data_IF_084608671052
#
_entry.id   IF_084608671052
#
_cell.length_a   1.000
_cell.length_b   1.000
_cell.length_c   1.000
_cell.angle_alpha   90.00
_cell.angle_beta   90.00
_cell.angle_gamma   90.00
#
_symmetry.space_group_name_H-M   'P 1'
#
loop_
_entity.id
_entity.type
_entity.pdbx_description
1 polymer ?
#
# COMPACT_ATOMS: atom_id res chain seq x y z
N UNK A 1 -12.23 -5.10 -3.67
CA UNK A 1 -10.67 -6.15 -3.85
C UNK A 1 -11.01 -6.81 -5.56
N UNK A 2 -10.41 -6.14 -6.05
CA UNK A 2 -10.55 -7.32 -7.87
C UNK A 2 -9.98 -8.44 -7.69
N UNK A 3 -10.81 -9.60 -8.02
CA UNK A 3 -10.44 -10.71 -7.98
C UNK A 3 -9.00 -11.00 -8.30
N UNK A 4 -8.61 -12.26 -7.30
CA UNK A 4 -7.39 -12.52 -7.73
C UNK A 4 -6.91 -13.43 -9.23
N UNK A 5 -7.92 -13.52 -9.59
CA UNK A 5 -7.19 -14.35 -10.93
C UNK A 5 -7.40 -13.30 -12.07
N UNK A 6 -7.96 -12.26 -11.71
CA UNK A 6 -7.91 -11.10 -12.54
C UNK A 6 -6.72 -10.41 -12.87
N UNK A 7 -6.04 -10.55 -11.54
CA UNK A 7 -4.15 -10.14 -11.31
C UNK A 7 -3.35 -11.27 -11.85
N UNK A 8 -3.79 -12.02 -11.45
CA UNK A 8 -3.05 -13.26 -12.06
C UNK A 8 -2.77 -13.37 -13.80
N UNK A 9 -3.90 -12.93 -14.39
CA UNK A 9 -4.29 -12.88 -16.14
C UNK A 9 -3.63 -12.10 -16.27
N UNK A 10 -3.40 -10.59 -15.76
CA UNK A 10 -2.70 -9.34 -15.89
C UNK A 10 -1.04 -9.53 -15.96
N UNK A 11 -0.71 -10.66 -14.76
CA UNK A 11 0.51 -10.32 -14.54
C UNK A 11 1.16 -11.70 -15.69
N UNK A 12 0.49 -12.93 -15.56
CA UNK A 12 0.94 -14.01 -16.33
C UNK A 12 1.39 -13.01 -18.06
N UNK A 13 -0.24 -12.66 -18.14
CA UNK A 13 0.52 -11.75 -19.60
C UNK A 13 0.87 -10.64 -19.77
N UNK A 14 1.65 -10.32 -18.66
CA UNK A 14 2.16 -8.90 -18.64
C UNK A 14 3.80 -8.93 -19.16
N UNK A 15 4.82 -8.13 -18.99
CA UNK A 15 5.77 -8.21 -19.30
C UNK A 15 6.84 -8.39 -18.07
N UNK A 16 5.76 -8.34 -16.55
CA UNK A 16 7.11 -8.96 -15.76
C UNK A 16 7.62 -10.18 -15.19
N UNK A 17 8.46 -10.48 -16.51
CA UNK A 17 8.82 -11.87 -15.63
C UNK A 17 8.81 -12.69 -14.52
N UNK A 18 8.93 -11.73 -13.83
CA UNK A 18 9.15 -12.59 -11.97
C UNK A 18 7.54 -13.36 -11.79
N UNK A 19 6.25 -12.64 -12.07
CA UNK A 19 5.47 -12.91 -11.54
C UNK A 19 4.50 -13.86 -12.76
N UNK A 20 5.25 -14.05 -14.10
CA UNK A 20 4.67 -15.01 -14.58
C UNK A 20 5.09 -16.79 -13.98
N UNK A 21 3.71 -16.98 -14.65
CA UNK A 21 3.21 -18.70 -13.70
C UNK A 21 2.77 -18.63 -12.53
N UNK A 22 3.04 -17.75 -11.24
CA UNK A 22 2.79 -17.71 -10.12
C UNK A 22 1.62 -18.39 -9.96
N UNK A 23 1.60 -19.13 -8.53
CA UNK A 23 -0.26 -19.50 -8.49
C UNK A 23 -1.42 -18.38 -8.21
N UNK A 24 -2.41 -18.69 -7.88
CA UNK A 24 -3.43 -17.47 -7.41
C UNK A 24 -3.34 -17.65 -6.26
N UNK A 25 -3.33 -18.69 -5.27
CA UNK A 25 -2.51 -19.09 -3.84
C UNK A 25 -1.32 -18.26 -3.58
N UNK A 26 -0.43 -18.23 -4.49
CA UNK A 26 1.02 -17.00 -3.99
C UNK A 26 0.77 -15.53 -4.11
N UNK A 27 -0.11 -14.86 -5.32
CA UNK A 27 -0.71 -13.77 -5.11
C UNK A 27 -1.82 -13.53 -4.33
N UNK A 28 -2.47 -14.54 -3.85
CA UNK A 28 -3.37 -14.06 -2.70
C UNK A 28 -2.21 -14.00 -0.96
N UNK A 29 -2.08 -14.58 -1.06
CA UNK A 29 -0.83 -14.80 -0.07
C UNK A 29 0.21 -13.51 -0.01
N UNK A 30 0.71 -13.02 -1.31
CA UNK A 30 1.66 -11.82 -1.09
C UNK A 30 0.53 -10.33 -0.90
N UNK A 31 -0.62 -11.05 -1.56
CA UNK A 31 -1.22 -9.63 -1.34
C UNK A 31 -1.79 -9.31 0.10
N UNK A 32 -2.34 -10.46 0.66
CA UNK A 32 -2.19 -10.64 2.17
C UNK A 32 -1.15 -9.78 3.16
N UNK A 33 -0.11 -10.23 2.75
CA UNK A 33 1.04 -9.90 3.77
C UNK A 33 1.76 -8.40 3.25
N UNK A 34 1.44 -7.99 1.70
CA UNK A 34 1.93 -6.44 1.09
C UNK A 34 0.73 -5.94 1.09
N UNK A 35 -0.38 -5.76 1.09
CA UNK A 35 -1.80 -4.78 1.34
C UNK A 35 -1.93 -4.62 2.36
N UNK A 36 -1.86 -3.51 2.74
CA UNK A 36 -2.72 -2.86 3.90
C UNK A 36 -4.34 -2.81 2.90
N UNK A 37 -5.39 -3.80 3.03
CA UNK A 37 -6.03 -4.55 2.49
C UNK A 37 -7.11 -3.28 2.87
N UNK A 38 -7.46 -3.40 3.45
CA UNK A 38 -8.92 -1.75 3.91
C UNK A 38 -8.45 -0.85 3.05
N UNK A 39 -7.32 -0.08 2.72
CA UNK A 39 -7.05 1.11 2.21
C UNK A 39 -7.76 1.00 0.79
N UNK A 40 -7.68 -0.46 0.58
CA UNK A 40 -8.47 -0.46 -0.79
C UNK A 40 -9.73 0.12 -0.66
N UNK A 41 -10.64 0.54 0.37
CA UNK A 41 -11.85 0.60 0.67
C UNK A 41 -11.75 2.22 0.46
N UNK A 42 -10.59 3.08 1.05
CA UNK A 42 -10.78 4.60 0.64
C UNK A 42 -10.23 4.75 -1.06
N UNK A 43 -9.47 4.18 -1.33
CA UNK A 43 -8.91 4.39 -2.81
C UNK A 43 -10.26 4.09 -3.78
N UNK A 44 -11.14 3.44 -3.61
CA UNK A 44 -12.54 2.93 -3.85
C UNK A 44 -13.59 4.51 -4.10
N UNK A 45 -13.32 5.06 -2.80
CA UNK A 45 -14.08 5.94 -2.40
C UNK A 45 -14.03 7.02 -2.91
N UNK A 46 -14.94 8.16 -3.33
CA UNK A 46 -15.44 9.27 -3.84
C UNK A 46 -13.77 10.55 -3.30
N UNK A 47 -13.48 10.40 -1.67
CA UNK A 47 -12.88 10.96 -1.04
C UNK A 47 -11.18 10.28 -1.08
N UNK A 48 -10.67 9.62 -2.34
CA UNK A 48 -9.39 9.21 -2.13
C UNK A 48 -9.00 10.46 -2.48
N UNK A 49 -9.06 11.13 -3.68
CA UNK A 49 -8.18 12.39 -4.05
C UNK A 49 -7.81 13.57 -2.65
N UNK A 50 -8.62 13.30 -1.86
CA UNK A 50 -8.35 14.13 -0.04
C UNK A 50 -7.52 13.80 0.27
N UNK A 51 -6.88 12.71 0.50
CA UNK A 51 -5.55 11.60 0.89
C UNK A 51 -4.70 11.22 0.14
N UNK A 52 -4.94 11.04 -0.81
CA UNK A 52 -3.87 10.37 -1.60
C UNK A 52 -3.69 11.37 -2.91
N UNK A 53 -1.64 11.80 -3.09
CA UNK A 53 -1.31 12.30 -4.18
C UNK A 53 -1.15 11.83 -5.11
N UNK A 54 -1.18 11.81 -6.20
CA UNK A 54 -0.68 11.08 -7.46
C UNK A 54 1.18 11.77 -7.45
N UNK A 55 1.96 10.29 -7.30
CA UNK A 55 3.23 10.91 -7.40
C UNK A 55 3.73 10.39 -9.38
N UNK A 56 4.84 10.22 -9.55
CA UNK A 56 5.15 10.22 -10.66
C UNK A 56 4.92 8.68 -11.29
N UNK A 57 4.57 8.84 -12.46
CA UNK A 57 4.29 7.96 -13.07
C UNK A 57 6.08 7.31 -13.77
N UNK A 58 5.91 5.80 -13.65
CA UNK A 58 7.11 5.12 -14.55
C UNK A 58 7.07 4.03 -15.25
N UNK A 59 7.73 4.28 -16.28
CA UNK A 59 7.79 3.01 -17.00
C UNK A 59 8.72 1.94 -17.05
N UNK A 60 7.92 0.46 -16.42
CA UNK A 60 9.47 -0.62 -16.40
C UNK A 60 8.81 -1.38 -16.99
N UNK A 61 9.66 -2.34 -17.60
CA UNK A 61 9.50 -3.49 -18.74
C UNK A 61 8.64 -2.89 -20.07
N UNK A 62 8.39 -1.84 -19.79
CA UNK A 62 7.13 -1.63 -21.31
C UNK A 62 5.92 -1.16 -20.70
N UNK A 63 5.53 -1.37 -19.00
CA UNK A 63 4.54 -1.29 -18.43
C UNK A 63 3.99 0.05 -17.77
N UNK A 64 3.25 1.08 -18.02
CA UNK A 64 3.45 2.25 -17.28
C UNK A 64 2.72 1.63 -15.87
N UNK A 65 3.20 2.55 -14.98
CA UNK A 65 2.69 2.16 -13.56
C UNK A 65 2.92 3.55 -12.92
N UNK A 66 1.66 3.80 -12.20
CA UNK A 66 1.19 5.16 -11.66
C UNK A 66 1.56 4.89 -10.35
N UNK A 67 2.13 5.59 -9.37
CA UNK A 67 2.42 5.64 -7.95
C UNK A 67 1.05 6.30 -7.37
N UNK A 68 1.14 6.57 -6.41
CA UNK A 68 0.03 7.36 -5.52
C UNK A 68 0.75 7.36 -3.89
N UNK A 69 0.58 8.06 -2.80
CA UNK A 69 1.08 8.39 -1.85
C UNK A 69 0.25 8.73 -0.94
N UNK A 70 0.14 8.87 0.49
CA UNK A 70 -0.81 9.16 1.62
C UNK A 70 0.18 9.33 2.12
N UNK A 71 -0.21 10.13 3.47
CA UNK A 71 0.46 10.61 4.73
C UNK A 71 -0.11 9.07 5.98
N UNK A 72 0.44 8.27 6.47
CA UNK A 72 0.18 7.49 7.09
C UNK A 72 0.43 7.96 8.64
N UNK A 73 0.30 7.09 9.74
CA UNK A 73 0.52 6.88 11.11
C UNK A 73 0.21 5.74 11.57
N UNK A 74 1.08 4.47 11.79
CA UNK A 74 0.67 3.12 12.16
C UNK A 74 1.43 3.30 13.71
N UNK A 75 0.25 2.31 14.40
CA UNK A 75 0.50 2.28 15.82
C UNK A 75 0.48 1.25 16.01
N UNK A 76 1.31 0.46 16.50
CA UNK A 76 1.82 -1.07 17.12
C UNK A 76 2.59 -1.24 18.52
N UNK A 77 1.43 -1.48 19.53
CA UNK A 77 2.24 -2.43 20.78
C UNK A 77 2.43 -1.05 21.56
N UNK A 78 1.75 0.31 21.04
CA UNK A 78 1.95 1.32 21.65
C UNK A 78 3.05 2.56 21.14
N UNK A 79 3.83 1.95 20.08
CA UNK A 79 4.87 2.72 19.08
C UNK A 79 3.99 3.34 18.68
N UNK A 80 4.15 4.38 18.15
CA UNK A 80 3.69 5.13 17.17
C UNK A 80 4.92 5.55 16.13
N UNK A 81 5.08 5.23 14.36
CA UNK A 81 5.53 5.43 13.65
C UNK A 81 4.70 6.22 12.34
N UNK A 82 5.43 6.99 11.67
CA UNK A 82 5.00 8.14 10.83
C UNK A 82 5.98 7.67 9.68
N UNK A 83 4.90 7.66 8.70
CA UNK A 83 5.43 7.10 7.25
C UNK A 83 4.31 7.04 6.66
N UNK A 84 4.48 6.75 4.59
CA UNK A 84 3.93 6.85 3.67
C UNK A 84 3.02 5.67 3.39
N UNK A 85 1.77 5.71 2.85
CA UNK A 85 0.89 4.97 2.32
C UNK A 85 1.19 5.07 0.85
N UNK A 86 1.77 3.73 0.30
CA UNK A 86 2.49 3.58 -0.94
C UNK A 86 1.67 2.60 -1.60
N UNK A 87 0.76 3.25 -2.77
CA UNK A 87 0.00 2.87 -3.77
C UNK A 87 0.40 2.50 -5.40
N UNK A 88 0.94 1.52 -5.61
CA UNK A 88 1.47 1.34 -6.91
C UNK A 88 0.36 0.70 -7.79
N UNK A 89 -0.01 1.40 -8.91
CA UNK A 89 -0.97 0.66 -10.04
C UNK A 89 -0.81 0.75 -11.66
N UNK A 90 -1.08 -0.40 -12.19
CA UNK A 90 -0.99 -0.11 -13.44
C UNK A 90 -2.00 -1.08 -14.50
N UNK A 91 -2.25 -0.35 -15.76
CA UNK A 91 -3.48 -0.53 -16.25
C UNK A 91 -3.13 -2.11 -17.20
N UNK A 92 -4.11 -3.30 -16.84
CA UNK A 92 -4.00 -4.22 -17.60
C UNK A 92 -4.60 -4.05 -19.08
N UNK A 93 -4.22 -5.12 -19.52
CA UNK A 93 -5.15 -5.53 -21.01
C UNK A 93 -6.49 -4.57 -21.26
N UNK A 94 -7.16 -4.68 -20.64
CA UNK A 94 -8.74 -3.88 -20.60
C UNK A 94 -8.82 -2.56 -20.22
N UNK A 95 -7.65 -1.60 -19.84
CA UNK A 95 -7.69 -1.00 -19.30
C UNK A 95 -7.77 -0.56 -18.25
N UNK A 96 -8.10 -1.73 -17.31
CA UNK A 96 -8.76 -1.87 -15.83
C UNK A 96 -7.48 -1.36 -14.78
N UNK A 97 -7.23 -0.99 -13.78
CA UNK A 97 -6.40 -0.15 -13.00
C UNK A 97 -6.42 -1.42 -11.92
N UNK A 98 -5.29 -2.29 -11.95
CA UNK A 98 -4.52 -3.21 -10.85
C UNK A 98 -3.61 -2.75 -9.79
N UNK A 99 -3.97 -2.90 -8.82
CA UNK A 99 -2.81 -2.60 -7.71
C UNK A 99 -1.86 -3.72 -7.88
N UNK A 100 -0.55 -3.42 -7.83
CA UNK A 100 0.45 -3.89 -7.91
C UNK A 100 1.35 -4.07 -6.52
N UNK A 101 1.06 -3.27 -6.39
CA UNK A 101 1.35 -3.03 -4.54
C UNK A 101 0.90 -2.01 -3.44
N UNK A 102 0.34 -2.57 -2.56
CA UNK A 102 -0.01 -1.10 -1.00
C UNK A 102 0.61 -1.44 0.08
N UNK A 103 1.80 -0.56 0.37
CA UNK A 103 2.20 -1.07 1.98
C UNK A 103 2.50 0.08 2.82
N UNK A 104 2.20 0.03 3.38
CA UNK A 104 3.28 1.26 4.79
C UNK A 104 4.56 1.43 4.65
N UNK A 105 5.42 2.81 4.70
CA UNK A 105 7.07 2.42 4.72
C UNK A 105 6.80 3.86 5.67
N UNK A 106 7.67 3.33 6.86
CA UNK A 106 8.01 4.41 8.04
C UNK A 106 9.06 5.32 7.11
N UNK A 107 8.72 6.32 7.40
CA UNK A 107 9.83 7.60 7.21
C UNK A 107 10.04 8.85 7.59
N UNK A 108 11.32 9.41 7.94
CA UNK A 108 11.79 10.49 8.76
C UNK A 108 10.24 11.47 8.37
N UNK A 109 9.89 12.22 9.52
CA UNK A 109 9.06 13.26 9.24
C UNK A 109 9.84 14.40 8.23
N UNK A 110 10.57 14.70 8.02
CA UNK A 110 11.40 15.84 7.51
C UNK A 110 11.24 15.77 6.03
N UNK A 111 11.35 14.30 5.59
CA UNK A 111 11.76 13.54 4.26
C UNK A 111 10.02 13.50 3.82
N UNK A 112 9.23 13.13 4.80
CA UNK A 112 7.66 13.47 3.89
C UNK A 112 6.95 14.46 2.84
N UNK A 113 7.66 15.60 3.47
CA UNK A 113 7.70 16.76 2.67
C UNK A 113 8.25 16.68 1.13
N UNK A 114 9.63 15.72 1.31
CA UNK A 114 10.36 15.70 0.13
C UNK A 114 9.74 14.34 -0.71
N UNK A 115 9.27 13.02 -0.21
CA UNK A 115 8.34 12.36 -0.77
C UNK A 115 7.08 12.80 -1.65
N UNK A 116 6.48 13.52 -0.97
CA UNK A 116 5.30 14.70 -1.58
C UNK A 116 5.64 15.42 -2.18
N UNK A 117 6.57 15.66 -2.40
CA UNK A 117 6.85 17.07 -3.63
C UNK A 117 8.16 16.95 -4.53
N UNK A 118 8.57 15.55 -4.57
CA UNK A 118 9.44 14.82 -5.34
C UNK A 118 9.31 13.48 -5.25
N UNK A 119 8.31 12.85 -6.12
CA UNK A 119 8.59 11.14 -6.25
C UNK A 119 9.39 10.77 -6.05
N UNK A 120 10.15 10.15 -5.76
CA UNK A 120 11.68 9.53 -4.89
C UNK A 120 12.62 9.56 -6.32
N UNK A 121 13.81 10.34 -6.14
CA UNK A 121 14.80 9.72 -7.50
C UNK A 121 14.63 8.79 -7.91
N UNK A 122 15.22 8.70 -9.19
CA UNK A 122 15.18 7.07 -9.39
C UNK A 122 16.46 6.39 -8.85
N UNK A 123 17.32 7.39 -8.08
CA UNK A 123 18.34 6.75 -7.37
C UNK A 123 18.15 5.68 -6.20
N UNK A 124 16.55 5.88 -5.90
CA UNK A 124 16.13 5.05 -4.73
C UNK A 124 14.88 4.03 -5.53
N UNK A 125 14.77 4.06 -6.99
CA UNK A 125 14.62 2.87 -7.51
C UNK A 125 15.71 1.92 -8.32
N UNK A 126 17.07 2.31 -8.29
CA UNK A 126 18.31 1.90 -8.16
C UNK A 126 18.71 0.71 -7.16
N UNK A 127 18.23 1.79 -6.01
CA UNK A 127 18.74 0.38 -4.80
C UNK A 127 17.38 -0.02 -4.84
N UNK A 128 17.36 -1.36 -5.28
CA UNK A 128 16.55 -2.61 -5.06
C UNK A 128 16.19 -3.57 -6.31
N UNK A 129 17.46 -3.69 -7.09
CA UNK A 129 17.85 -5.03 -7.81
C UNK A 129 18.86 -5.39 -7.41
N UNK A 130 19.42 -5.19 -6.13
CA UNK A 130 19.75 -6.48 -5.53
C UNK A 130 19.15 -7.03 -4.41
N UNK A 131 19.20 -8.28 -4.05
CA UNK A 131 18.93 -8.91 -2.88
C UNK A 131 19.45 -7.82 -1.21
N UNK A 132 18.71 -6.89 -1.36
CA UNK A 132 18.60 -5.96 0.06
C UNK A 132 17.64 -6.44 0.41
N UNK A 133 17.66 -7.68 0.92
CA UNK A 133 16.94 -8.03 2.97
C UNK A 133 16.98 -6.49 2.88
N UNK A 134 15.26 -5.97 2.72
CA UNK A 134 14.50 -4.60 3.73
C UNK A 134 14.79 -4.80 4.74
N UNK A 135 16.19 -4.97 5.46
CA UNK A 135 16.36 -4.74 7.09
C UNK A 135 15.86 -3.82 7.72
N UNK A 136 14.24 -4.10 7.79
CA UNK A 136 13.43 -2.99 8.27
C UNK A 136 11.90 -3.43 8.27
N UNK A 137 11.41 -4.56 7.42
CA UNK A 137 9.82 -4.54 7.35
C UNK A 137 9.88 -5.98 7.09
N UNK A 138 10.22 -6.93 8.19
CA UNK A 138 9.36 -8.63 8.63
C UNK A 138 7.74 -7.68 8.66
N UNK A 139 7.34 -8.63 8.32
CA UNK A 139 5.94 -9.36 8.79
C UNK A 139 4.95 -8.03 9.09
N UNK A 140 4.79 -6.17 9.06
CA UNK A 140 4.26 -5.37 9.91
C UNK A 140 2.35 -5.64 9.71
N UNK A 141 2.22 -6.06 8.50
CA UNK A 141 0.73 -6.18 7.88
C UNK A 141 0.41 -8.23 7.65
N UNK A 142 1.04 -9.09 8.96
CA UNK A 142 0.32 -10.24 9.09
C UNK A 142 -0.81 -10.38 9.49
N UNK A 143 -1.57 -10.55 9.12
CA UNK A 143 -3.02 -10.57 9.90
C UNK A 143 -3.34 -12.43 10.39
N UNK A 144 -2.81 -12.34 11.95
CA UNK A 144 -3.54 -13.28 12.36
C UNK A 144 -4.84 -13.83 12.04
N UNK A 145 -5.09 -15.59 11.89
CA UNK A 145 -6.17 -16.04 12.06
C UNK A 145 -7.30 -15.20 12.56
N UNK A 146 -8.37 -15.07 12.31
CA UNK A 146 -9.71 -13.91 13.41
C UNK A 146 -9.48 -12.90 13.39
N UNK A 147 -7.82 -12.26 13.42
CA UNK A 147 -8.08 -10.74 13.47
C UNK A 147 -9.30 -10.20 13.18
N UNK A 148 -9.81 -9.58 13.72
CA UNK A 148 -11.09 -8.37 13.32
C UNK A 148 -10.65 -7.16 12.92
N UNK A 149 -11.30 -6.58 12.25
CA UNK A 149 -10.45 -5.05 11.53
C UNK A 149 -12.07 -4.44 11.82
N UNK A 150 -11.46 -3.15 11.57
CA UNK A 150 -12.92 -1.80 12.02
C UNK A 150 -12.05 -0.95 11.46
N UNK A 151 -12.67 -0.45 10.31
CA UNK A 151 -12.13 0.42 9.45
C UNK A 151 -13.80 2.01 9.71
N UNK A 152 -12.85 2.91 10.25
CA UNK A 152 -14.15 4.35 10.14
C UNK A 152 -13.37 5.30 9.52
N UNK A 153 -13.93 6.11 9.16
CA UNK A 153 -13.73 7.30 8.34
C UNK A 153 -14.53 8.63 8.82
N UNK A 154 -13.59 9.87 9.10
CA UNK A 154 -14.51 11.43 8.95
C UNK A 154 -13.74 12.07 8.06
N UNK A 155 -13.82 13.17 8.00
CA UNK A 155 -13.77 14.51 7.17
C UNK A 155 -11.91 14.45 6.98
N UNK A 156 -11.03 13.80 7.63
CA UNK A 156 -9.69 14.65 7.80
C UNK A 156 -8.90 12.88 7.87
N UNK A 157 -9.77 11.92 7.79
CA UNK A 157 -8.91 10.88 8.90
C UNK A 157 -9.89 9.34 8.37
N UNK A 158 -8.97 8.63 7.70
CA UNK A 158 -9.07 7.33 7.26
C UNK A 158 -8.23 6.67 8.35
N UNK A 159 -9.37 5.93 8.90
CA UNK A 159 -8.23 4.84 10.42
C UNK A 159 -8.91 3.18 10.20
N UNK A 160 -7.83 2.45 10.21
CA UNK A 160 -8.50 0.85 10.41
C UNK A 160 -7.33 0.56 11.31
N UNK A 161 -8.55 -0.32 12.51
CA UNK A 161 -8.04 -0.72 13.28
C UNK A 161 -8.20 -2.45 13.26
N UNK A 162 -6.80 -3.00 13.92
CA UNK A 162 -6.86 -4.44 13.77
C UNK A 162 -6.87 -5.05 15.32
N UNK A 163 -7.59 -5.32 15.55
CA UNK A 163 -8.42 -5.83 17.17
C UNK A 163 -8.15 -7.37 17.47
N UNK A 164 -7.19 -7.96 18.38
CA UNK A 164 -7.11 -9.30 18.80
C UNK A 164 -8.65 -10.29 18.77
N UNK A 165 -8.67 -11.12 18.44
CA UNK A 165 -9.79 -11.72 17.82
C UNK A 165 -10.04 -11.99 19.39
N UNK A 166 -9.80 -12.74 20.12
CA UNK A 166 -10.10 -13.19 21.17
C UNK A 166 -10.36 -12.10 22.13
N UNK A 167 -9.54 -10.84 22.38
CA UNK A 167 -9.98 -9.79 23.05
C UNK A 167 -10.30 -8.43 22.83
N UNK A 168 -11.89 -7.74 22.23
CA UNK A 168 -11.80 -7.04 21.30
C UNK A 168 -11.55 -5.69 21.80
N UNK A 169 -11.20 -5.69 23.39
CA UNK A 169 -10.86 -4.14 24.04
C UNK A 169 -8.81 -3.75 23.69
N UNK A 170 -8.39 -5.27 22.97
CA UNK A 170 -7.03 -5.02 22.73
C UNK A 170 -6.94 -4.69 21.09
N UNK A 171 -6.20 -3.57 21.18
CA UNK A 171 -5.85 -2.92 19.89
C UNK A 171 -4.54 -3.28 19.36
N UNK A 172 -4.56 -4.13 18.10
CA UNK A 172 -3.08 -4.70 17.79
C UNK A 172 -2.08 -3.94 17.39
N UNK A 173 -2.80 -4.06 16.22
CA UNK A 173 -1.79 -2.31 15.21
C UNK A 173 -3.20 -1.32 14.72
N UNK A 174 -2.86 -0.05 14.66
CA UNK A 174 -3.85 1.12 13.54
C UNK A 174 -3.05 1.46 13.01
N UNK A 175 -3.79 1.93 11.37
CA UNK A 175 -3.28 2.74 10.66
C UNK A 175 -4.37 4.00 10.73
N UNK A 176 -3.60 5.24 10.83
CA UNK A 176 -4.32 6.46 10.44
C UNK A 176 -4.08 7.00 9.24
N UNK A 177 -4.55 7.24 7.90
CA UNK A 177 -4.19 7.96 6.96
C UNK A 177 -4.88 9.20 6.82
N UNK A 178 -4.40 10.59 7.09
CA UNK A 178 -4.37 11.88 7.20
C UNK A 178 -4.52 12.46 5.75
N UNK A 179 -5.64 13.45 5.88
CA UNK A 179 -5.90 14.27 4.86
C UNK A 179 -4.57 15.01 4.43
N UNK A 180 -4.96 15.50 2.79
CA UNK A 180 -3.75 16.16 2.77
C UNK A 180 -3.95 17.62 3.25
N UNK A 181 -2.72 18.01 3.89
CA UNK A 181 -3.05 19.76 4.29
C UNK A 181 -3.72 20.54 2.49
N UNK A 182 -4.84 21.22 3.15
CA UNK A 182 -5.70 22.05 2.19
C UNK A 182 -4.17 23.24 1.67
N UNK A 183 -4.11 23.26 0.38
CA UNK A 183 -2.65 23.80 -0.06
C UNK A 183 -3.25 25.54 0.17
N UNK A 184 -3.20 26.14 0.82
CA UNK A 184 -3.72 27.55 1.02
C UNK A 184 -2.98 28.98 -0.40
#
# INVERSE_FOLDING_TARGET
MRDASNIKRALDGGREEKWKGKSIEDIERQKITHDIIEVVRLLESCDAGRFFMDARTSVKDGVERSRRVAVGVLEVSGERRVGVVEVVSFKDKDGCNVIYHLMFRETVAQEIGGVMSQGISPESEMAGDSSVECSGSEGVFEYAPGTRCEVSQDTHRFVVTWKNPRNTGEVLKRLTVVCRPETI
#
